data_IF_114179402969
#
_entry.id   IF_114179402969
#
_cell.length_a   1.000
_cell.length_b   1.000
_cell.length_c   1.000
_cell.angle_alpha   90.00
_cell.angle_beta   90.00
_cell.angle_gamma   90.00
#
_symmetry.space_group_name_H-M   'P 1'
#
loop_
_entity.id
_entity.type
_entity.pdbx_description
1 polymer ?
#
# COMPACT_ATOMS: atom_id res chain seq x y z
N UNK A 1 -8.62 6.19 -5.92
CA UNK A 1 -7.24 7.02 -4.91
C UNK A 1 -6.35 7.48 -5.08
N UNK A 2 -6.16 9.24 -5.00
CA UNK A 2 -4.71 10.32 -5.05
C UNK A 2 -4.41 9.86 -3.73
N UNK A 3 -3.38 10.15 -3.68
CA UNK A 3 -1.91 10.58 -2.33
C UNK A 3 -1.93 12.00 -2.95
N UNK A 4 -2.19 13.40 -1.74
CA UNK A 4 -2.15 14.33 -1.62
C UNK A 4 -0.47 14.90 -0.85
N UNK A 5 -0.10 13.64 0.12
CA UNK A 5 0.94 13.82 0.79
C UNK A 5 1.79 12.57 1.54
N UNK A 6 3.17 12.49 1.32
CA UNK A 6 3.34 11.23 1.92
C UNK A 6 4.90 12.04 2.71
N UNK A 7 5.19 11.59 4.27
CA UNK A 7 5.78 11.78 5.30
C UNK A 7 6.18 10.60 5.51
N UNK A 8 7.69 10.67 5.68
CA UNK A 8 8.50 9.80 5.53
C UNK A 8 9.37 9.85 7.02
N UNK A 9 9.33 9.25 7.72
CA UNK A 9 10.15 9.37 9.19
C UNK A 9 11.31 7.86 9.35
N UNK A 10 12.39 8.20 8.85
CA UNK A 10 13.42 7.54 9.55
C UNK A 10 13.28 5.70 8.97
N UNK A 11 13.26 6.09 7.60
CA UNK A 11 12.80 4.52 6.48
C UNK A 11 13.51 4.35 5.75
N UNK A 12 14.35 2.96 5.93
CA UNK A 12 15.36 2.61 4.98
C UNK A 12 16.67 3.57 4.42
N UNK A 13 16.66 4.07 3.71
CA UNK A 13 17.38 5.29 3.59
C UNK A 13 17.39 6.37 3.85
N UNK A 14 16.05 6.78 4.19
CA UNK A 14 15.71 7.88 4.18
C UNK A 14 16.02 8.08 6.20
N UNK A 15 17.00 9.17 6.55
CA UNK A 15 17.59 8.95 7.77
C UNK A 15 16.56 10.72 8.33
N UNK A 16 15.94 10.70 9.30
CA UNK A 16 15.30 12.07 9.91
C UNK A 16 13.76 11.84 9.02
N UNK A 17 12.84 13.06 8.99
CA UNK A 17 11.67 13.22 8.14
C UNK A 17 12.12 14.06 7.04
N UNK A 18 11.12 13.52 5.76
CA UNK A 18 11.18 13.76 4.69
C UNK A 18 9.60 14.05 4.39
N UNK A 19 8.96 15.00 3.78
CA UNK A 19 7.62 15.29 3.08
C UNK A 19 7.96 15.65 1.65
N UNK A 20 6.84 14.60 1.10
CA UNK A 20 6.72 14.65 -0.35
C UNK A 20 4.81 15.33 -0.59
N UNK A 21 4.90 16.61 -0.45
CA UNK A 21 3.38 17.15 -1.52
C UNK A 21 3.36 16.83 -2.77
N UNK A 22 2.37 15.88 -2.98
CA UNK A 22 1.78 15.36 -4.41
C UNK A 22 0.42 16.65 -5.05
N UNK A 23 -0.05 17.67 -4.62
CA UNK A 23 -1.30 17.93 -4.72
C UNK A 23 -1.15 19.26 -5.94
N UNK A 24 0.43 19.42 -6.16
CA UNK A 24 0.85 20.08 -7.47
C UNK A 24 1.62 20.06 -8.84
N UNK A 25 1.24 18.48 -8.37
CA UNK A 25 1.89 17.41 -9.40
C UNK A 25 1.05 16.88 -10.04
N UNK A 26 1.23 17.51 -11.57
CA UNK A 26 0.24 16.81 -12.69
C UNK A 26 0.93 16.00 -13.82
N UNK A 27 0.11 14.71 -14.34
CA UNK A 27 0.44 14.21 -15.25
C UNK A 27 2.21 13.26 -14.88
N UNK A 28 3.05 13.09 -15.74
CA UNK A 28 3.91 12.22 -15.71
C UNK A 28 4.83 13.15 -14.55
N UNK A 29 5.22 12.65 -13.19
CA UNK A 29 6.04 12.90 -12.48
C UNK A 29 7.58 12.17 -12.82
N UNK A 30 8.77 12.72 -12.88
CA UNK A 30 10.34 12.13 -12.93
C UNK A 30 10.88 12.42 -11.69
N UNK A 31 11.18 11.65 -10.96
CA UNK A 31 12.22 11.16 -9.91
C UNK A 31 13.18 10.84 -10.43
N UNK A 32 14.25 11.75 -9.93
CA UNK A 32 16.05 11.59 -10.42
C UNK A 32 17.09 11.96 -9.36
N UNK A 33 17.54 11.41 -9.59
CA UNK A 33 18.91 11.66 -8.47
C UNK A 33 19.79 10.48 -8.24
N UNK A 34 21.11 10.78 -7.85
CA UNK A 34 22.31 9.38 -7.89
C UNK A 34 21.35 8.06 -7.17
N UNK A 35 22.57 7.13 -7.67
CA UNK A 35 22.26 5.86 -6.95
C UNK A 35 22.35 5.78 -5.48
N UNK A 36 21.53 5.39 -5.14
CA UNK A 36 21.55 5.65 -3.51
C UNK A 36 20.46 6.42 -2.68
N UNK A 37 20.16 7.56 -3.61
CA UNK A 37 19.33 8.59 -3.10
C UNK A 37 17.98 8.45 -2.82
N UNK A 38 17.54 7.15 -2.58
CA UNK A 38 16.36 6.84 -1.74
C UNK A 38 15.06 7.00 -2.93
N UNK A 39 14.81 6.69 -3.89
CA UNK A 39 14.19 7.14 -4.71
C UNK A 39 13.38 5.63 -4.77
N UNK A 40 13.57 4.17 -4.82
CA UNK A 40 13.22 2.89 -4.92
C UNK A 40 12.16 3.28 -3.02
N UNK A 41 12.93 3.82 -2.60
CA UNK A 41 12.26 4.26 -0.70
C UNK A 41 11.02 4.66 -0.79
N UNK A 42 10.54 6.06 -1.57
CA UNK A 42 9.53 6.76 -1.59
C UNK A 42 8.30 5.74 -1.84
N UNK A 43 8.57 4.66 -3.14
CA UNK A 43 7.83 3.74 -3.87
C UNK A 43 7.14 2.40 -2.30
N UNK A 44 8.52 2.20 -2.06
CA UNK A 44 8.28 1.03 -1.08
C UNK A 44 7.57 1.84 0.47
N UNK A 45 7.61 3.20 0.46
CA UNK A 45 7.28 3.87 1.84
C UNK A 45 5.88 3.88 1.30
N UNK A 46 5.42 3.55 0.73
CA UNK A 46 3.53 4.38 0.16
C UNK A 46 3.49 3.17 -0.18
N UNK A 47 3.83 1.76 -0.15
CA UNK A 47 3.21 0.26 -0.42
C UNK A 47 2.93 0.19 1.41
N UNK A 48 4.21 0.06 2.34
CA UNK A 48 4.28 -0.06 3.51
C UNK A 48 3.38 0.89 4.53
N UNK A 49 3.01 2.11 3.91
CA UNK A 49 2.42 3.17 4.48
C UNK A 49 0.85 2.62 4.45
N UNK A 50 0.55 2.14 3.02
CA UNK A 50 -0.67 1.43 2.64
C UNK A 50 -1.31 0.16 3.38
N UNK A 51 0.10 -0.75 2.80
CA UNK A 51 -0.65 -2.19 3.35
C UNK A 51 0.21 -3.16 4.25
N UNK A 52 0.99 -2.06 4.91
CA UNK A 52 2.09 -2.64 6.24
C UNK A 52 3.17 -3.27 5.30
N UNK A 53 3.31 -3.59 4.43
CA UNK A 53 4.45 -5.38 3.93
C UNK A 53 4.93 -3.96 2.66
N UNK A 54 6.63 -5.13 2.89
CA UNK A 54 7.63 -4.86 1.95
C UNK A 54 7.78 -5.94 1.25
N UNK A 55 8.08 -6.41 0.09
CA UNK A 55 8.42 -7.55 -0.23
C UNK A 55 9.62 -8.16 -0.45
N UNK A 56 9.66 -9.24 0.39
CA UNK A 56 10.98 -10.12 1.09
C UNK A 56 11.75 -9.16 2.38
N UNK A 57 11.20 -8.02 3.33
CA UNK A 57 11.80 -7.70 4.01
C UNK A 57 10.92 -7.67 5.27
N UNK A 58 11.65 -7.57 6.30
CA UNK A 58 11.31 -7.70 7.57
C UNK A 58 11.39 -6.23 8.31
N UNK A 59 10.06 -6.10 9.57
CA UNK A 59 10.15 -4.89 9.90
C UNK A 59 11.50 -4.38 10.43
N UNK A 60 12.48 -5.09 11.22
CA UNK A 60 13.50 -4.32 11.32
C UNK A 60 14.62 -3.39 10.09
N UNK A 61 14.25 -4.55 8.73
CA UNK A 61 15.15 -3.64 7.46
C UNK A 61 14.76 -2.58 7.28
N UNK A 62 13.11 -2.04 7.35
CA UNK A 62 12.88 -1.24 7.08
C UNK A 62 13.23 -0.01 8.03
N UNK A 63 13.87 -0.14 9.24
CA UNK A 63 14.26 1.24 10.09
C UNK A 63 15.61 1.48 9.30
N UNK A 64 15.64 2.45 9.07
CA UNK A 64 16.59 3.62 8.73
C UNK A 64 17.65 3.48 9.56
N UNK A 65 19.70 3.10 9.18
CA UNK A 65 20.08 3.16 10.25
C UNK A 65 20.65 4.04 11.54
N UNK A 66 20.88 3.51 12.82
CA UNK A 66 21.17 4.46 14.00
C UNK A 66 19.57 5.04 14.02
N UNK A 67 18.11 4.85 13.63
CA UNK A 67 17.23 4.82 14.15
C UNK A 67 16.67 3.86 14.88
N UNK A 68 15.86 4.06 15.80
CA UNK A 68 15.17 2.95 16.58
C UNK A 68 13.75 2.33 16.06
N UNK A 69 13.15 3.80 15.36
CA UNK A 69 11.53 3.29 14.50
C UNK A 69 12.16 3.99 13.51
N UNK A 70 10.89 3.54 12.57
CA UNK A 70 10.43 4.57 11.61
C UNK A 70 8.92 4.63 11.17
N UNK A 71 8.48 5.72 10.74
CA UNK A 71 6.91 5.79 10.59
C UNK A 71 6.89 6.60 9.19
N UNK A 72 5.51 5.92 8.68
CA UNK A 72 4.75 6.98 7.49
C UNK A 72 3.61 7.33 8.07
N UNK A 73 3.67 8.95 7.10
CA UNK A 73 2.08 8.99 7.11
C UNK A 73 1.63 9.15 5.41
N UNK A 74 0.73 9.21 5.35
CA UNK A 74 0.14 9.22 4.02
C UNK A 74 -1.39 10.27 3.97
N UNK A 75 -1.67 11.17 3.78
CA UNK A 75 -2.92 11.99 3.42
C UNK A 75 -3.29 11.36 1.67
N UNK A 76 -4.77 11.26 1.67
CA UNK A 76 -4.76 10.62 0.28
C UNK A 76 -6.54 10.62 0.05
N UNK A 77 -7.00 10.91 -1.28
CA UNK A 77 -8.36 11.04 -1.00
C UNK A 77 -8.56 9.28 -1.78
N UNK A 78 -9.95 8.64 -1.14
CA UNK A 78 -10.25 7.61 -2.04
C UNK A 78 -11.44 7.18 -1.59
N UNK A 79 -12.40 7.05 -2.68
CA UNK A 79 -13.67 6.97 -2.82
C UNK A 79 -14.95 7.97 -2.40
N UNK A 80 -13.90 9.49 -2.80
CA UNK A 80 -14.60 10.49 -1.97
C UNK A 80 -14.58 10.74 -0.76
N UNK A 81 -13.62 10.03 0.13
CA UNK A 81 -12.94 10.41 1.48
C UNK A 81 -12.09 11.09 1.19
N UNK A 82 -11.51 11.62 2.73
CA UNK A 82 -10.64 12.10 3.22
C UNK A 82 -9.76 11.01 4.07
N UNK A 83 -8.22 10.61 3.81
CA UNK A 83 -8.00 9.12 4.56
C UNK A 83 -6.76 10.04 4.73
N UNK A 84 -6.27 9.81 6.45
CA UNK A 84 -5.08 10.05 6.95
C UNK A 84 -4.76 8.71 7.39
N UNK A 85 -3.66 7.83 7.48
CA UNK A 85 -2.84 7.16 7.79
C UNK A 85 -1.55 7.60 8.56
N UNK A 86 -1.31 6.99 9.53
CA UNK A 86 0.15 6.59 10.29
C UNK A 86 0.12 5.24 10.16
N UNK A 87 1.18 5.20 9.92
CA UNK A 87 1.80 3.44 10.17
C UNK A 87 3.43 3.87 11.06
N UNK A 88 3.33 3.21 12.22
CA UNK A 88 4.74 2.88 12.96
C UNK A 88 4.88 1.54 13.39
N UNK A 89 6.62 1.30 13.00
CA UNK A 89 6.73 -0.09 13.10
C UNK A 89 6.17 -0.64 14.42
N UNK A 90 6.55 -0.04 15.70
CA UNK A 90 6.04 -0.26 17.01
C UNK A 90 4.70 -0.31 17.24
N UNK A 91 4.19 1.21 16.97
CA UNK A 91 2.73 1.91 17.88
C UNK A 91 1.52 0.87 16.28
N UNK A 92 0.26 1.13 16.93
CA UNK A 92 -0.64 0.72 16.05
C UNK A 92 -1.09 1.65 14.85
N UNK A 93 -2.06 1.00 13.97
CA UNK A 93 -2.57 1.58 12.85
C UNK A 93 -3.31 2.75 12.89
N UNK A 94 -3.09 3.78 12.84
CA UNK A 94 -3.94 4.92 13.09
C UNK A 94 -4.17 5.64 11.66
N UNK A 95 -5.66 5.48 11.85
CA UNK A 95 -6.46 5.86 10.49
C UNK A 95 -7.70 6.93 10.93
N UNK A 96 -7.85 7.98 10.03
CA UNK A 96 -8.97 8.57 10.20
C UNK A 96 -9.39 8.71 8.93
N UNK A 97 -10.77 8.52 8.65
CA UNK A 97 -11.75 8.62 7.64
C UNK A 97 -12.40 10.41 7.91
N UNK A 98 -12.42 11.28 7.07
CA UNK A 98 -13.26 12.30 7.13
C UNK A 98 -12.90 13.16 8.39
N UNK A 99 -11.38 13.06 9.36
CA UNK A 99 -11.66 13.23 10.31
C UNK A 99 -11.77 12.44 11.57
N UNK A 100 -12.49 11.52 11.43
CA UNK A 100 -13.33 10.37 12.28
C UNK A 100 -12.11 9.61 12.23
N UNK A 101 -11.45 9.34 13.73
CA UNK A 101 -10.78 7.77 14.08
C UNK A 101 -11.30 6.97 13.62
N UNK A 102 -10.96 6.10 12.74
CA UNK A 102 -11.30 4.46 12.57
C UNK A 102 -10.90 3.28 13.62
N UNK A 103 -11.20 3.35 14.62
CA UNK A 103 -11.19 2.23 15.40
C UNK A 103 -11.42 0.65 15.33
N UNK A 104 -10.67 0.11 15.39
CA UNK A 104 -10.86 -1.13 15.34
C UNK A 104 -10.07 -2.67 16.67
N UNK A 105 -10.25 -3.25 16.96
CA UNK A 105 -9.64 -3.60 18.03
C UNK A 105 -7.87 -4.44 18.04
N UNK A 106 -8.04 -4.09 16.79
CA UNK A 106 -6.61 -4.82 16.21
C UNK A 106 -6.34 -4.02 15.22
N UNK A 107 -4.38 -4.03 15.02
CA UNK A 107 -3.64 -3.45 14.04
C UNK A 107 -4.49 -4.01 12.30
N UNK A 108 -4.52 -5.33 12.64
CA UNK A 108 -4.73 -6.47 11.72
C UNK A 108 -6.29 -6.25 10.91
N UNK A 109 -7.60 -5.96 12.02
CA UNK A 109 -8.95 -5.85 11.85
C UNK A 109 -9.16 -4.47 11.05
N UNK A 110 -8.29 -3.08 11.80
CA UNK A 110 -8.13 -1.97 10.59
C UNK A 110 -7.88 -1.94 9.47
N UNK A 111 -6.61 -2.63 9.29
CA UNK A 111 -6.47 -3.13 7.85
C UNK A 111 -6.84 -3.44 6.98
N UNK A 112 -7.73 -4.60 7.59
CA UNK A 112 -8.91 -5.44 6.36
C UNK A 112 -10.24 -3.92 5.75
N UNK A 113 -10.26 -3.06 7.09
CA UNK A 113 -10.83 -2.28 6.76
C UNK A 113 -10.48 -1.21 5.97
N UNK A 114 -9.54 -1.00 5.93
CA UNK A 114 -8.64 -0.23 4.75
C UNK A 114 -8.86 -1.20 3.50
N UNK A 115 -8.64 -1.88 3.30
CA UNK A 115 -8.31 -2.33 2.21
C UNK A 115 -10.13 -3.01 1.93
N UNK A 116 -11.07 -3.71 1.82
CA UNK A 116 -12.18 -3.77 1.91
C UNK A 116 -12.50 -2.46 1.69
N UNK A 117 -13.38 -1.76 2.72
CA UNK A 117 -13.82 -0.65 2.41
C UNK A 117 -13.22 1.13 2.01
N UNK A 118 -12.21 0.75 1.96
CA UNK A 118 -12.00 2.60 1.60
C UNK A 118 -11.03 2.99 0.44
N UNK A 119 -10.22 1.61 0.62
CA UNK A 119 -9.34 1.09 -0.84
C UNK A 119 -9.78 0.83 -2.20
N UNK A 120 -9.74 2.07 -3.46
CA UNK A 120 -10.65 1.64 -4.64
C UNK A 120 -10.17 0.52 -5.23
N UNK A 121 -8.89 0.01 -4.97
CA UNK A 121 -7.90 -0.82 -5.82
C UNK A 121 -6.81 -1.79 -4.60
N UNK A 122 -7.56 -3.53 -4.93
CA UNK A 122 -6.96 -4.25 -4.14
C UNK A 122 -5.30 -4.28 -4.12
N UNK A 123 -4.89 -4.68 -2.83
CA UNK A 123 -3.22 -4.60 -2.81
C UNK A 123 -2.04 -5.40 -4.01
N UNK A 124 -2.80 -6.54 -4.46
CA UNK A 124 -2.20 -7.08 -5.41
C UNK A 124 -2.21 -6.54 -6.39
N UNK A 125 -3.34 -5.79 -7.34
CA UNK A 125 -2.83 -4.76 -8.37
C UNK A 125 -2.05 -3.51 -8.04
N UNK A 126 -1.83 -3.04 -7.24
CA UNK A 126 -0.99 -1.60 -6.55
C UNK A 126 0.31 -2.11 -6.68
N UNK A 127 0.47 -3.59 -6.11
CA UNK A 127 2.09 -3.77 -5.91
C UNK A 127 2.61 -4.87 -7.69
N UNK A 128 1.23 -5.14 -8.31
CA UNK A 128 1.83 -5.80 -9.70
C UNK A 128 1.75 -5.30 -10.41
N UNK A 129 0.61 -4.04 -10.72
CA UNK A 129 0.69 -3.26 -11.64
C UNK A 129 1.00 -1.85 -11.84
N UNK A 130 0.70 -1.04 -10.27
CA UNK A 130 1.08 0.26 -10.07
C UNK A 130 2.66 0.35 -9.96
N UNK A 131 2.83 -0.35 -9.06
CA UNK A 131 4.43 -0.45 -8.92
C UNK A 131 5.22 -1.23 -9.77
N UNK A 132 5.71 -0.85 -10.81
CA UNK A 132 6.17 -1.45 -11.48
C UNK A 132 8.04 -1.62 -11.86
N UNK A 133 8.63 -2.22 -11.12
CA UNK A 133 9.85 -2.29 -11.05
C UNK A 133 10.15 -3.07 -12.19
N UNK A 134 12.09 -3.44 -12.46
CA UNK A 134 12.42 -4.02 -13.04
C UNK A 134 12.22 -5.32 -12.69
N UNK A 135 12.27 -5.57 -11.60
CA UNK A 135 12.11 -7.29 -10.98
C UNK A 135 10.23 -7.43 -11.05
N UNK A 136 9.10 -6.44 -10.71
CA UNK A 136 7.86 -6.89 -10.99
C UNK A 136 7.72 -7.06 -12.08
N UNK A 137 7.79 -6.32 -13.55
CA UNK A 137 7.72 -7.15 -14.72
C UNK A 137 7.86 -8.51 -14.68
N UNK A 138 9.47 -8.97 -14.54
CA UNK A 138 9.44 -10.48 -14.65
C UNK A 138 8.73 -11.16 -13.54
N UNK A 139 8.20 -10.65 -12.57
CA UNK A 139 7.61 -11.48 -11.84
C UNK A 139 6.00 -11.63 -12.41
N UNK A 140 5.26 -10.83 -13.32
CA UNK A 140 4.34 -10.89 -13.99
C UNK A 140 3.98 -11.65 -14.85
N UNK A 141 5.35 -12.08 -16.24
CA UNK A 141 5.54 -12.53 -16.84
C UNK A 141 6.06 -14.23 -16.50
N UNK A 142 6.35 -14.86 -15.28
CA UNK A 142 6.79 -15.46 -14.41
C UNK A 142 5.90 -16.25 -13.80
N UNK A 143 4.02 -15.66 -13.90
CA UNK A 143 3.21 -16.21 -12.99
C UNK A 143 3.12 -17.58 -13.62
N UNK A 144 2.63 -18.51 -12.63
CA UNK A 144 2.33 -19.87 -12.91
C UNK A 144 0.69 -19.63 -13.30
N UNK A 145 0.01 -20.71 -13.98
CA UNK A 145 -0.93 -20.20 -14.56
C UNK A 145 -2.56 -20.28 -13.33
N UNK A 146 -2.42 -20.82 -12.28
CA UNK A 146 -3.13 -20.57 -11.11
C UNK A 146 -2.69 -19.00 -10.43
N UNK A 147 -1.71 -18.52 -9.75
CA UNK A 147 -1.20 -17.48 -9.53
C UNK A 147 -1.72 -16.32 -10.22
N UNK A 148 -1.73 -16.16 -11.96
CA UNK A 148 -2.27 -15.56 -13.21
C UNK A 148 -4.00 -15.82 -12.46
N UNK A 149 -4.40 -16.79 -12.89
CA UNK A 149 -6.21 -16.88 -12.52
C UNK A 149 -6.40 -16.16 -11.00
N UNK A 150 -5.77 -16.44 -9.77
CA UNK A 150 -6.15 -15.83 -8.87
C UNK A 150 -6.06 -13.93 -9.02
N UNK A 151 -4.59 -13.61 -9.73
CA UNK A 151 -4.72 -12.21 -10.30
C UNK A 151 -5.47 -11.50 -11.05
N UNK A 152 -6.56 -12.25 -11.93
CA UNK A 152 -7.29 -11.74 -12.71
C UNK A 152 -8.74 -12.03 -11.77
N UNK A 153 -9.44 -12.67 -11.02
CA UNK A 153 -10.23 -12.93 -10.61
C UNK A 153 -10.21 -11.46 -9.44
N UNK A 154 -9.12 -11.85 -8.92
CA UNK A 154 -9.16 -10.34 -7.76
C UNK A 154 -8.86 -8.88 -8.77
N UNK A 155 -8.35 -8.84 -9.76
CA UNK A 155 -8.55 -7.29 -10.27
C UNK A 155 -9.67 -7.38 -10.95
N UNK A 156 -10.48 -8.63 -11.90
CA UNK A 156 -11.85 -7.79 -12.16
C UNK A 156 -12.86 -8.20 -11.31
N UNK A 157 -12.84 -8.58 -10.14
CA UNK A 157 -13.95 -9.48 -9.46
C UNK A 157 -14.63 -9.95 -9.63
N UNK A 158 -13.68 -11.03 -10.24
CA UNK A 158 -14.63 -12.49 -10.62
C UNK A 158 -14.94 -13.32 -9.55
N UNK A 159 -14.50 -13.23 -8.22
CA UNK A 159 -14.77 -13.59 -7.01
C UNK A 159 -16.35 -13.57 -6.60
N UNK A 160 -16.64 -12.57 -6.98
CA UNK A 160 -17.87 -12.41 -6.59
C UNK A 160 -19.17 -13.61 -7.38
N UNK A 161 -18.30 -13.62 -8.60
CA UNK A 161 -19.32 -14.83 -9.32
C UNK A 161 -19.09 -16.30 -8.84
N UNK A 162 -17.88 -16.33 -8.37
CA UNK A 162 -17.39 -17.40 -7.90
C UNK A 162 -18.28 -18.20 -6.31
N UNK A 163 -18.32 -16.98 -5.59
CA UNK A 163 -19.34 -17.16 -4.23
C UNK A 163 -20.53 -17.50 -4.52
N UNK A 164 -20.98 -16.61 -5.64
CA UNK A 164 -22.55 -16.45 -5.97
C UNK A 164 -22.86 -17.93 -6.94
N UNK A 165 -22.05 -18.65 -7.42
CA UNK A 165 -22.17 -19.95 -7.96
C UNK A 165 -22.28 -20.98 -7.01
N UNK A 166 -21.31 -20.81 -5.54
CA UNK A 166 -21.46 -21.61 -4.85
C UNK A 166 -22.37 -21.74 -4.27
N UNK A 167 -22.88 -20.44 -4.16
CA UNK A 167 -24.04 -20.77 -2.79
C UNK A 167 -25.68 -21.45 -3.59
N UNK A 168 -25.50 -21.24 -4.82
CA UNK A 168 -26.69 -21.53 -5.73
C UNK A 168 -26.31 -23.06 -5.67
N UNK A 169 -25.44 -23.69 -6.04
CA UNK A 169 -25.03 -24.75 -5.62
C UNK A 169 -25.27 -25.53 -4.61
N UNK A 170 -25.49 -24.98 -3.45
CA UNK A 170 -25.96 -25.01 -1.95
C UNK A 170 -27.57 -25.05 -1.88
N UNK A 171 -28.07 -24.90 -2.52
CA UNK A 171 -29.81 -24.68 -2.43
C UNK A 171 -30.62 -25.62 -3.17
N UNK A 172 -29.45 -26.80 -4.47
CA UNK A 172 -30.00 -27.87 -5.08
C UNK A 172 -29.86 -28.88 -4.61
#
# INVERSE_FOLDING_TARGET
MIIHQLKITNFKSIYGTQIFNFDNLKGLIKLSGPIGAGKTTIAEAILWGLYGTVKGQNNGQLISWNAKACEIEINLTSKNKEVHIVRNIYQPLIVEVNGKTLSASSKRNTQEILEEEIYDVPKLAITKMCVISFNAFNSLAAMSPGETKIFLDDIFGFKLFSDYNNEVVIER
#
